data_IF_707872153789
#
_entry.id   IF_707872153789
#
_cell.length_a   1.000
_cell.length_b   1.000
_cell.length_c   1.000
_cell.angle_alpha   90.00
_cell.angle_beta   90.00
_cell.angle_gamma   90.00
#
_symmetry.space_group_name_H-M   'P 1'
#
loop_
_entity.id
_entity.type
_entity.pdbx_description
1 polymer ?
#
# COMPACT_ATOMS: atom_id res chain seq x y z
N UNK A 1 18.03 -32.42 -16.05
CA UNK A 1 17.37 -32.05 -14.85
C UNK A 1 16.70 -30.86 -15.82
N UNK A 2 15.45 -31.52 -16.11
CA UNK A 2 14.58 -29.93 -16.83
C UNK A 2 14.47 -28.85 -15.39
N UNK A 3 15.06 -27.36 -15.98
CA UNK A 3 14.16 -26.71 -14.96
C UNK A 3 12.89 -26.37 -15.31
N UNK A 4 12.26 -26.71 -13.79
CA UNK A 4 10.86 -26.25 -13.44
C UNK A 4 10.53 -25.30 -14.49
N UNK A 5 9.49 -25.03 -14.71
CA UNK A 5 8.73 -23.81 -14.69
C UNK A 5 9.23 -22.55 -14.31
N UNK A 6 9.38 -21.46 -14.45
CA UNK A 6 9.62 -20.41 -14.32
C UNK A 6 8.56 -19.93 -13.76
N UNK A 7 8.96 -19.37 -11.99
CA UNK A 7 7.77 -18.77 -11.53
C UNK A 7 7.33 -17.37 -11.86
N UNK A 8 6.28 -17.56 -12.22
CA UNK A 8 5.62 -16.29 -12.79
C UNK A 8 4.57 -15.59 -11.86
N UNK A 9 4.65 -14.22 -11.17
CA UNK A 9 3.81 -14.05 -10.35
C UNK A 9 3.54 -12.32 -11.50
N UNK A 10 1.87 -12.36 -10.98
CA UNK A 10 1.67 -10.96 -11.67
C UNK A 10 0.74 -9.99 -10.37
N UNK A 11 1.73 -9.01 -10.08
CA UNK A 11 1.60 -8.01 -9.15
C UNK A 11 0.57 -6.46 -9.38
N UNK A 12 0.07 -6.13 -8.89
CA UNK A 12 -1.13 -4.91 -8.92
C UNK A 12 -0.75 -3.78 -8.48
N UNK A 13 -0.65 -2.58 -8.19
CA UNK A 13 -0.17 -1.60 -7.48
C UNK A 13 -1.31 -0.18 -7.90
N UNK A 14 -2.07 0.31 -6.57
CA UNK A 14 -2.94 1.23 -6.85
C UNK A 14 -2.96 1.92 -5.76
N UNK A 15 -2.65 3.53 -6.15
CA UNK A 15 -3.15 4.00 -5.27
C UNK A 15 -4.95 4.52 -5.09
N UNK A 16 -5.64 4.30 -4.34
CA UNK A 16 -7.36 3.90 -4.68
C UNK A 16 -7.76 5.76 -4.42
N UNK A 17 -6.63 6.69 -3.92
CA UNK A 17 -7.28 7.97 -3.81
C UNK A 17 -8.99 7.94 -3.09
N UNK A 18 -8.67 7.44 -1.91
CA UNK A 18 -9.71 6.65 -0.95
C UNK A 18 -10.06 7.81 0.55
N UNK A 19 -9.60 9.10 0.70
CA UNK A 19 -9.80 9.62 1.58
C UNK A 19 -11.17 10.00 2.15
N UNK A 20 -11.25 10.01 3.33
CA UNK A 20 -12.37 10.26 4.04
C UNK A 20 -12.75 11.86 3.65
N UNK A 21 -14.63 11.95 3.51
CA UNK A 21 -14.35 13.48 3.27
C UNK A 21 -13.94 14.22 1.71
N UNK A 22 -12.67 14.13 1.49
CA UNK A 22 -12.26 14.64 0.33
C UNK A 22 -12.57 13.88 -1.02
N UNK A 23 -13.16 12.62 -0.91
CA UNK A 23 -12.96 11.94 -2.49
C UNK A 23 -14.29 11.97 -2.71
N UNK A 24 -14.38 12.41 -3.75
CA UNK A 24 -16.08 12.27 -4.38
C UNK A 24 -15.80 10.89 -5.45
N UNK A 25 -17.13 10.04 -4.72
CA UNK A 25 -17.45 8.98 -5.03
C UNK A 25 -16.88 7.49 -4.63
N UNK A 26 -16.11 8.03 -3.35
CA UNK A 26 -15.33 6.84 -2.97
C UNK A 26 -15.64 5.45 -2.86
N UNK A 27 -16.77 5.81 -2.17
CA UNK A 27 -17.53 4.08 -2.35
C UNK A 27 -17.62 3.43 -3.39
N UNK A 28 -18.28 4.07 -4.47
CA UNK A 28 -18.38 3.43 -5.80
C UNK A 28 -16.95 2.89 -6.23
N UNK A 29 -16.21 3.99 -5.93
CA UNK A 29 -14.90 3.69 -6.44
C UNK A 29 -14.26 2.15 -6.18
N UNK A 30 -14.42 2.36 -4.53
CA UNK A 30 -13.73 1.10 -4.09
C UNK A 30 -14.35 -0.19 -4.45
N UNK A 31 -15.58 -0.18 -4.28
CA UNK A 31 -16.21 -1.05 -5.00
C UNK A 31 -16.40 -1.96 -6.58
N UNK A 32 -16.37 -0.48 -7.36
CA UNK A 32 -15.73 -1.12 -8.34
C UNK A 32 -14.07 -1.59 -8.93
N UNK A 33 -13.19 -0.82 -7.88
CA UNK A 33 -12.19 -1.22 -7.90
C UNK A 33 -11.91 -3.18 -7.37
N UNK A 34 -12.60 -3.16 -6.25
CA UNK A 34 -12.68 -4.51 -6.03
C UNK A 34 -13.30 -5.65 -6.64
N UNK A 35 -14.39 -5.24 -7.55
CA UNK A 35 -14.19 -6.01 -8.58
C UNK A 35 -13.54 -6.49 -9.69
N UNK A 36 -13.14 -5.25 -9.87
CA UNK A 36 -11.83 -5.27 -11.35
C UNK A 36 -10.92 -6.51 -10.63
N UNK A 37 -10.71 -6.15 -9.80
CA UNK A 37 -9.19 -7.14 -9.12
C UNK A 37 -9.76 -8.13 -8.78
N UNK A 38 -10.90 -8.58 -8.74
CA UNK A 38 -11.54 -10.13 -8.87
C UNK A 38 -11.01 -11.01 -10.06
N UNK A 39 -11.32 -10.17 -10.95
CA UNK A 39 -11.56 -10.28 -12.41
C UNK A 39 -10.17 -10.62 -12.42
N UNK A 40 -9.54 -9.75 -12.65
CA UNK A 40 -8.03 -9.71 -13.26
C UNK A 40 -6.96 -10.50 -13.20
N UNK A 41 -7.51 -11.42 -11.85
CA UNK A 41 -6.86 -12.66 -11.35
C UNK A 41 -5.26 -12.29 -11.14
N UNK A 42 -4.91 -11.46 -10.15
CA UNK A 42 -3.56 -11.07 -9.68
C UNK A 42 -3.28 -12.21 -8.79
N UNK A 43 -1.67 -12.05 -8.47
CA UNK A 43 -1.27 -12.67 -7.44
C UNK A 43 -1.35 -11.94 -6.21
N UNK A 44 -0.53 -10.65 -6.16
CA UNK A 44 -0.55 -10.14 -5.02
C UNK A 44 -1.40 -8.74 -5.62
N UNK A 45 -1.88 -8.07 -4.88
CA UNK A 45 -2.54 -6.42 -4.64
C UNK A 45 -1.95 -5.34 -3.66
N UNK A 46 -1.11 -4.89 -4.22
CA UNK A 46 -0.58 -3.72 -2.97
C UNK A 46 -1.44 -2.52 -3.50
N UNK A 47 -2.05 -1.75 -2.21
CA UNK A 47 -2.98 -0.67 -2.64
C UNK A 47 -2.60 0.74 -1.71
N UNK A 48 -2.48 1.89 -2.00
CA UNK A 48 -2.21 2.89 -1.11
C UNK A 48 -3.73 4.22 -1.06
N UNK A 49 -3.86 4.54 -0.23
CA UNK A 49 -4.76 5.60 0.11
C UNK A 49 -6.01 4.60 0.06
N UNK A 50 -6.15 4.00 0.86
CA UNK A 50 -7.10 2.72 1.60
C UNK A 50 -7.05 3.50 3.09
N UNK A 51 -7.60 4.42 3.42
CA UNK A 51 -7.39 4.99 4.61
C UNK A 51 -8.35 4.84 5.56
N UNK A 52 -9.98 3.76 5.37
CA UNK A 52 -10.84 3.67 6.40
C UNK A 52 -10.66 2.13 6.47
N UNK A 53 -10.99 1.27 7.67
CA UNK A 53 -11.11 0.06 7.81
C UNK A 53 -12.64 -0.73 7.00
N UNK A 54 -13.18 0.65 7.04
CA UNK A 54 -14.47 0.12 6.14
C UNK A 54 -14.36 -0.08 4.80
N UNK A 55 -13.45 0.69 4.20
CA UNK A 55 -13.19 0.83 2.74
C UNK A 55 -12.48 -0.76 2.68
N UNK A 56 -11.39 -0.98 3.35
CA UNK A 56 -10.99 -2.35 3.53
C UNK A 56 -11.38 -3.32 3.85
N UNK A 57 -12.57 -3.24 4.13
CA UNK A 57 -13.53 -4.34 5.00
C UNK A 57 -14.15 -4.86 3.93
N UNK A 58 -14.36 -3.69 2.83
CA UNK A 58 -15.24 -4.07 1.77
C UNK A 58 -14.50 -4.58 0.84
N UNK A 59 -13.02 -4.21 0.81
CA UNK A 59 -12.46 -4.72 -0.43
C UNK A 59 -11.89 -6.65 0.02
N UNK A 60 -11.52 -6.63 1.32
CA UNK A 60 -11.52 -7.92 1.85
C UNK A 60 -12.42 -9.01 1.63
N UNK A 61 -13.60 -8.48 1.76
CA UNK A 61 -14.63 -9.27 1.27
C UNK A 61 -15.00 -9.36 -0.45
N UNK A 62 -14.86 -8.48 -0.60
CA UNK A 62 -15.03 -8.98 -2.09
C UNK A 62 -14.01 -9.79 -2.88
N UNK A 63 -12.46 -9.15 -2.55
CA UNK A 63 -11.39 -10.02 -2.58
C UNK A 63 -11.45 -11.38 -1.87
N UNK A 64 -12.16 -11.82 -0.82
CA UNK A 64 -11.77 -13.31 0.05
C UNK A 64 -11.92 -14.51 -0.91
N UNK A 65 -12.56 -14.86 -1.44
CA UNK A 65 -12.31 -15.69 -2.33
C UNK A 65 -11.45 -16.00 -3.68
N UNK A 66 -10.61 -14.94 -4.21
CA UNK A 66 -9.11 -14.85 -4.68
C UNK A 66 -8.28 -14.45 -3.73
N UNK A 67 -8.43 -13.72 -2.84
CA UNK A 67 -7.52 -13.23 -2.32
C UNK A 67 -7.39 -13.15 -0.80
N UNK A 68 -7.50 -14.60 -0.26
CA UNK A 68 -7.83 -15.20 0.53
C UNK A 68 -6.69 -14.39 2.17
N UNK A 69 -5.81 -14.17 2.01
CA UNK A 69 -4.91 -13.67 2.84
C UNK A 69 -4.56 -11.68 2.84
N UNK A 70 -5.06 -11.28 3.47
CA UNK A 70 -5.05 -10.18 3.55
C UNK A 70 -4.32 -9.08 4.76
N UNK A 71 -3.48 -8.13 4.43
CA UNK A 71 -2.94 -7.27 5.95
C UNK A 71 -3.30 -5.59 5.07
N UNK A 72 -3.61 -5.28 6.59
CA UNK A 72 -4.25 -3.82 6.61
C UNK A 72 -2.46 -3.07 7.34
N UNK A 73 -2.15 -2.32 6.92
CA UNK A 73 -0.73 -1.17 7.83
C UNK A 73 -1.59 -0.21 8.70
N UNK A 74 -2.12 -0.66 9.83
CA UNK A 74 -2.62 0.26 10.88
C UNK A 74 -1.54 1.01 11.74
N UNK A 75 -1.71 2.75 11.34
CA UNK A 75 -0.60 3.29 12.10
C UNK A 75 -1.22 5.03 12.47
N UNK A 76 -0.75 5.45 13.58
CA UNK A 76 -1.09 6.97 13.89
C UNK A 76 -2.37 7.33 13.95
N UNK A 77 -3.27 7.98 13.91
CA UNK A 77 -4.32 8.40 14.35
C UNK A 77 -5.42 8.17 12.62
N UNK A 78 -5.24 8.37 11.58
CA UNK A 78 -6.02 8.36 10.38
C UNK A 78 -5.36 6.92 9.58
N UNK A 79 -4.47 6.26 9.95
CA UNK A 79 -4.52 4.77 9.65
C UNK A 79 -2.59 5.15 8.33
N UNK A 80 -1.97 4.05 7.44
CA UNK A 80 -0.83 4.45 6.69
C UNK A 80 -1.50 4.56 5.62
N UNK A 81 -2.62 4.10 5.24
CA UNK A 81 -3.38 4.30 3.83
C UNK A 81 -3.13 2.73 3.13
N UNK A 82 -2.33 2.02 3.60
CA UNK A 82 -1.53 0.57 2.81
C UNK A 82 -2.27 -0.38 3.57
N UNK A 83 -2.50 -1.23 2.21
CA UNK A 83 -2.91 -2.91 2.44
C UNK A 83 -2.64 -3.42 1.43
N UNK A 84 -2.13 -4.73 1.72
CA UNK A 84 -1.77 -5.93 1.16
C UNK A 84 -2.55 -7.45 0.65
N UNK A 85 -3.46 -7.39 -0.38
CA UNK A 85 -4.47 -8.56 -0.96
C UNK A 85 -3.40 -9.46 -1.43
N UNK A 86 -3.25 -11.46 -1.04
CA UNK A 86 -2.19 -11.99 -1.76
C UNK A 86 -2.84 -13.52 -1.88
N UNK A 87 -2.87 -13.75 -2.99
CA UNK A 87 -3.07 -15.26 -3.13
C UNK A 87 -2.66 -16.32 -2.15
N UNK A 88 -1.39 -16.06 -1.53
CA UNK A 88 -0.55 -17.00 -0.47
C UNK A 88 -0.43 -16.64 1.02
N UNK A 89 0.10 -17.55 1.28
CA UNK A 89 -0.01 -17.04 2.86
C UNK A 89 0.58 -16.03 3.56
N UNK A 90 0.47 -14.69 4.25
CA UNK A 90 1.26 -13.96 4.58
C UNK A 90 2.00 -14.83 5.77
N UNK A 91 2.90 -15.11 6.08
CA UNK A 91 3.76 -15.46 7.37
C UNK A 91 3.99 -14.26 8.14
N UNK A 92 4.61 -13.07 8.03
CA UNK A 92 4.94 -11.97 8.92
C UNK A 92 4.54 -10.34 8.23
N UNK A 93 4.50 -9.52 9.13
CA UNK A 93 4.51 -8.24 8.20
C UNK A 93 4.60 -7.12 9.11
N UNK A 94 5.30 -6.03 8.87
CA UNK A 94 5.94 -5.08 9.27
C UNK A 94 5.92 -3.66 8.65
N UNK A 95 5.51 -2.63 9.40
CA UNK A 95 5.50 -1.34 8.96
C UNK A 95 6.80 -0.44 9.55
N UNK A 96 7.18 0.13 8.58
CA UNK A 96 8.13 1.30 8.86
C UNK A 96 7.35 2.68 8.66
N UNK A 97 7.57 3.64 9.52
CA UNK A 97 7.32 4.83 9.41
C UNK A 97 8.74 5.87 9.27
N UNK A 98 8.27 6.30 7.96
CA UNK A 98 9.66 7.31 7.50
C UNK A 98 9.94 8.12 8.72
N UNK A 99 11.30 8.82 9.10
CA UNK A 99 11.25 9.98 9.32
C UNK A 99 10.74 11.13 9.82
N UNK A 100 10.58 11.37 8.18
CA UNK A 100 10.50 13.04 7.60
C UNK A 100 8.98 13.16 6.73
N UNK A 101 7.97 13.58 7.52
CA UNK A 101 6.23 13.28 6.90
C UNK A 101 5.97 14.61 6.62
N UNK A 102 6.62 16.00 6.57
CA UNK A 102 5.72 16.92 6.56
C UNK A 102 5.74 17.93 7.54
N UNK A 103 5.07 18.71 7.55
CA UNK A 103 5.04 19.92 8.45
C UNK A 103 3.35 19.97 8.99
N UNK A 104 3.80 19.70 10.69
CA UNK A 104 2.62 19.98 11.34
C UNK A 104 1.64 20.88 11.17
N UNK A 105 1.83 22.02 11.24
CA UNK A 105 0.75 23.33 10.42
C UNK A 105 0.51 23.46 9.48
N UNK A 106 0.81 22.57 8.15
CA UNK A 106 0.58 22.61 7.01
C UNK A 106 -0.97 21.64 6.83
N UNK A 107 -1.81 22.31 7.12
CA UNK A 107 -2.84 21.11 7.81
C UNK A 107 -3.57 20.70 6.10
N UNK A 108 -3.41 21.42 5.01
CA UNK A 108 -4.23 21.35 3.42
C UNK A 108 -3.05 20.33 2.97
N UNK A 109 -1.69 19.86 3.30
CA UNK A 109 -0.75 19.30 3.54
C UNK A 109 -1.06 17.90 4.50
N UNK A 110 -1.41 17.00 4.43
CA UNK A 110 -2.21 15.89 5.01
C UNK A 110 -1.04 14.79 5.49
N UNK A 111 0.17 14.78 4.73
CA UNK A 111 0.83 13.39 4.66
C UNK A 111 1.32 13.68 6.24
N UNK A 112 1.50 14.72 6.85
CA UNK A 112 2.12 14.61 8.43
C UNK A 112 1.44 13.93 8.97
N UNK A 113 -0.28 13.78 8.90
CA UNK A 113 -1.60 13.42 9.69
C UNK A 113 -1.40 11.71 9.17
N UNK A 114 -1.25 11.83 7.96
CA UNK A 114 -1.18 10.15 7.37
C UNK A 114 0.32 9.38 8.00
N UNK A 115 0.81 10.36 8.41
CA UNK A 115 2.42 9.42 8.28
C UNK A 115 3.14 8.25 7.64
N UNK A 116 3.58 9.20 6.45
CA UNK A 116 3.87 8.14 4.79
C UNK A 116 5.30 7.01 5.65
N UNK A 117 4.79 5.55 4.91
CA UNK A 117 5.56 4.47 5.81
C UNK A 117 5.79 3.52 4.50
N UNK A 118 6.57 2.60 4.91
CA UNK A 118 6.83 1.31 3.81
C UNK A 118 6.28 0.01 4.80
N UNK A 119 5.24 -0.67 4.55
CA UNK A 119 4.92 -2.09 5.00
C UNK A 119 5.43 -2.96 4.30
N UNK A 120 5.76 -4.10 4.82
CA UNK A 120 6.76 -5.30 4.29
C UNK A 120 5.46 -6.35 4.88
N UNK A 121 5.33 -7.10 3.71
CA UNK A 121 4.94 -8.61 4.03
C UNK A 121 5.62 -9.76 3.76
N UNK A 122 6.38 -10.57 4.55
CA UNK A 122 6.76 -11.60 4.57
C UNK A 122 6.12 -12.96 3.33
N UNK A 123 5.83 -13.73 2.46
CA UNK A 123 5.20 -14.75 1.74
C UNK A 123 5.95 -15.75 1.50
N UNK A 124 5.48 -16.98 1.31
CA UNK A 124 6.15 -17.92 1.12
C UNK A 124 5.27 -18.65 -0.45
N UNK A 125 5.95 -18.62 -1.58
CA UNK A 125 5.61 -18.62 -3.05
C UNK A 125 5.92 -19.98 -3.44
N UNK A 126 5.23 -20.85 -3.63
CA UNK A 126 5.98 -22.49 -4.44
C UNK A 126 7.66 -22.33 -3.53
N UNK A 127 7.30 -22.30 -2.01
CA UNK A 127 8.77 -22.86 -1.35
C UNK A 127 9.52 -21.81 -0.83
N UNK A 128 9.54 -20.69 -1.73
CA UNK A 128 10.42 -19.23 -1.48
C UNK A 128 9.87 -18.56 -0.49
N UNK A 129 10.61 -17.99 -0.55
CA UNK A 129 10.24 -16.73 0.68
C UNK A 129 10.47 -15.32 -0.05
N UNK A 130 9.43 -14.61 -0.61
CA UNK A 130 9.43 -13.14 -1.01
C UNK A 130 9.25 -12.19 0.71
N UNK A 131 9.88 -11.18 0.22
CA UNK A 131 9.92 -10.00 1.28
C UNK A 131 9.50 -8.57 0.27
N UNK A 132 7.77 -8.65 0.11
CA UNK A 132 6.85 -7.55 -0.55
C UNK A 132 6.70 -6.70 0.09
N UNK A 133 6.86 -5.30 -0.43
CA UNK A 133 7.09 -4.00 0.06
C UNK A 133 5.97 -2.73 -0.49
N UNK A 134 5.10 -2.42 0.14
CA UNK A 134 4.39 -1.38 -0.13
C UNK A 134 4.49 -0.08 0.40
N UNK A 135 4.51 0.90 -0.33
CA UNK A 135 4.73 2.15 -0.10
C UNK A 135 4.33 3.53 -0.46
N UNK A 136 3.80 4.24 0.24
CA UNK A 136 3.39 5.61 -0.73
C UNK A 136 4.07 6.56 -0.13
N UNK A 137 5.11 7.24 -0.34
CA UNK A 137 6.06 8.68 -0.40
C UNK A 137 5.53 9.57 -0.05
N UNK A 138 5.88 11.14 0.23
CA UNK A 138 5.45 12.08 0.55
C UNK A 138 4.41 12.67 -0.84
N UNK A 139 3.44 13.98 -0.84
CA UNK A 139 3.03 14.17 -2.46
C UNK A 139 4.19 15.64 -2.33
N UNK A 140 4.23 15.22 -3.88
CA UNK A 140 4.81 16.50 -4.57
C UNK A 140 3.52 17.38 -4.64
N UNK A 141 3.49 19.05 -3.96
CA UNK A 141 2.18 19.56 -3.57
C UNK A 141 2.64 20.80 -5.45
N UNK A 142 3.96 21.40 -5.35
CA UNK A 142 3.68 21.87 -6.54
C UNK A 142 5.04 21.69 -7.09
N UNK A 143 5.27 21.85 -8.50
CA UNK A 143 6.71 21.53 -9.37
C UNK A 143 7.25 22.41 -9.53
N UNK A 144 7.10 23.79 -9.64
CA UNK A 144 7.88 24.74 -9.66
C UNK A 144 8.61 25.37 -8.43
N UNK A 145 8.23 24.75 -7.27
CA UNK A 145 8.30 25.24 -5.69
C UNK A 145 8.24 24.00 -4.73
N UNK A 146 8.71 22.99 -5.24
CA UNK A 146 8.85 21.70 -3.95
C UNK A 146 9.25 21.84 -3.03
N UNK A 147 8.91 21.76 -1.93
CA UNK A 147 9.63 22.44 -0.52
C UNK A 147 9.64 20.82 0.18
N UNK A 148 8.93 20.13 -0.50
CA UNK A 148 8.70 18.59 -0.06
C UNK A 148 9.97 17.61 -1.11
N UNK A 149 10.85 18.12 -1.72
CA UNK A 149 11.71 17.60 -2.44
C UNK A 149 13.10 16.47 -1.38
N UNK A 150 13.33 17.42 -0.22
CA UNK A 150 14.12 16.55 0.75
C UNK A 150 13.35 15.72 1.89
N UNK A 151 12.42 15.69 1.54
CA UNK A 151 11.22 14.94 2.57
C UNK A 151 11.63 13.11 1.76
N UNK A 152 11.10 13.35 -0.04
CA UNK A 152 10.86 12.44 -0.63
C UNK A 152 12.55 11.43 -1.03
N UNK A 153 13.47 12.74 -0.72
CA UNK A 153 14.91 12.03 -0.74
C UNK A 153 15.19 11.19 0.40
N UNK A 154 14.96 12.29 1.50
CA UNK A 154 14.85 11.55 2.98
C UNK A 154 14.20 9.47 3.28
N UNK A 155 13.02 9.61 2.60
CA UNK A 155 12.24 8.48 2.92
C UNK A 155 12.61 7.45 1.89
N UNK A 156 13.28 7.67 0.48
CA UNK A 156 13.36 6.92 -0.85
C UNK A 156 14.97 6.25 -0.15
N UNK A 157 15.85 7.24 0.40
CA UNK A 157 16.93 6.37 1.31
C UNK A 157 16.62 5.72 2.26
N UNK A 158 15.91 6.23 3.44
CA UNK A 158 15.06 5.03 4.30
C UNK A 158 14.69 4.09 3.84
N UNK A 159 14.03 4.05 2.61
CA UNK A 159 13.25 2.67 2.17
C UNK A 159 14.86 2.13 1.29
N UNK A 160 15.58 2.60 0.78
CA UNK A 160 16.65 1.79 0.51
C UNK A 160 17.24 0.99 1.58
N UNK A 161 17.69 2.01 3.08
CA UNK A 161 18.70 1.01 4.37
C UNK A 161 17.29 0.01 4.71
N UNK A 162 15.97 0.01 4.75
CA UNK A 162 15.07 -0.20 5.15
C UNK A 162 14.94 -2.11 4.67
N UNK A 163 15.89 -2.00 3.03
CA UNK A 163 15.57 -2.90 2.03
C UNK A 163 16.91 -3.66 2.05
N UNK A 164 17.85 -3.24 2.47
CA UNK A 164 19.18 -3.69 2.47
C UNK A 164 19.72 -4.91 3.71
#
# INVERSE_FOLDING_TARGET
MEEGPALQLRVFNLNCWAIRYLSKRRQERVQLVGDTLRREGFDLVLLQEVWSEWDYSVLKEKLGGCHPFSHYFRSGVIGSGLCVFSRFPILDAFLYRYSLNGYPYMLQHGDWFCGKSVGLVVIKISGIVFNVYVTHLHAEYCREKDAYLPHRVVQAWELAQFIR
#
